data_IF_706513826348
#
_entry.id   IF_706513826348
#
_cell.length_a   1.000
_cell.length_b   1.000
_cell.length_c   1.000
_cell.angle_alpha   90.00
_cell.angle_beta   90.00
_cell.angle_gamma   90.00
#
_symmetry.space_group_name_H-M   'P 1'
#
loop_
_entity.id
_entity.type
_entity.pdbx_description
1 polymer ?
#
# COMPACT_ATOMS: atom_id res chain seq x y z
N UNK A 1 2.07 1.09 26.00
CA UNK A 1 2.63 0.28 25.19
C UNK A 1 2.89 0.74 23.63
N UNK A 2 4.81 0.14 23.18
CA UNK A 2 4.59 0.24 21.65
C UNK A 2 3.93 -0.29 20.85
N UNK A 3 3.38 0.21 19.74
CA UNK A 3 2.50 -0.28 18.82
C UNK A 3 4.09 -1.54 17.88
N UNK A 4 3.72 -2.72 18.33
CA UNK A 4 4.66 -3.59 17.28
C UNK A 4 4.67 -2.86 15.42
N UNK A 5 3.53 -2.31 15.24
CA UNK A 5 3.19 -2.38 13.82
C UNK A 5 4.66 -1.30 13.60
N UNK A 6 5.05 -0.33 13.84
CA UNK A 6 5.84 0.69 14.15
C UNK A 6 7.00 0.40 15.15
N UNK A 7 7.37 -0.57 15.42
CA UNK A 7 8.61 -0.67 16.66
C UNK A 7 9.95 -1.16 15.77
N UNK A 8 11.07 -0.80 15.62
CA UNK A 8 12.02 -1.17 14.97
C UNK A 8 12.41 -1.89 15.25
N UNK A 9 13.08 -3.10 15.86
CA UNK A 9 12.77 -3.84 16.78
C UNK A 9 12.42 -5.60 17.47
N UNK A 10 12.84 -6.59 16.84
CA UNK A 10 12.61 -7.97 17.70
C UNK A 10 13.16 -8.18 18.33
N UNK A 11 13.25 -9.69 19.12
CA UNK A 11 13.68 -10.23 20.37
C UNK A 11 15.30 -10.39 19.96
N UNK A 12 16.11 -10.26 18.76
CA UNK A 12 17.31 -10.49 18.49
C UNK A 12 18.08 -8.71 18.17
N UNK A 13 17.35 -8.48 17.15
CA UNK A 13 17.98 -7.13 17.03
C UNK A 13 16.64 -5.46 16.72
N UNK A 14 17.93 -4.45 16.83
CA UNK A 14 17.04 -3.23 17.04
C UNK A 14 17.68 -2.47 15.92
N UNK A 15 17.16 -1.20 15.37
CA UNK A 15 17.89 -0.14 14.76
C UNK A 15 18.78 0.39 15.64
N UNK A 16 19.44 0.71 15.41
CA UNK A 16 21.04 1.29 16.17
C UNK A 16 20.28 2.84 16.67
N UNK A 17 19.13 3.34 16.03
CA UNK A 17 18.36 4.86 16.22
C UNK A 17 17.91 4.52 17.65
N UNK A 18 17.27 3.43 18.08
CA UNK A 18 16.99 2.82 19.31
C UNK A 18 17.86 2.61 20.61
N UNK A 19 19.17 2.70 20.37
CA UNK A 19 20.25 2.26 21.19
C UNK A 19 19.69 3.24 22.60
N UNK A 20 20.04 2.19 23.78
CA UNK A 20 19.28 2.82 25.08
C UNK A 20 17.81 3.37 25.63
N UNK A 21 17.12 2.88 24.49
CA UNK A 21 15.58 3.07 24.43
C UNK A 21 14.94 1.54 24.56
N UNK A 22 15.75 0.44 23.77
CA UNK A 22 15.11 -0.70 23.66
C UNK A 22 15.74 -1.61 24.72
N UNK A 23 15.58 -3.00 25.04
CA UNK A 23 17.03 -4.02 25.50
C UNK A 23 16.55 -4.85 24.30
N UNK A 24 17.77 -4.44 22.98
CA UNK A 24 18.04 -5.81 22.25
C UNK A 24 19.82 -6.30 22.34
N UNK A 25 19.93 -7.69 21.56
CA UNK A 25 20.98 -7.92 21.62
C UNK A 25 21.80 -7.49 20.95
N UNK A 26 21.47 -7.04 19.46
CA UNK A 26 22.16 -6.27 18.83
C UNK A 26 21.63 -4.89 18.03
N UNK A 27 22.47 -4.14 17.95
CA UNK A 27 22.08 -2.77 17.20
C UNK A 27 22.92 -2.79 16.03
N UNK A 28 22.11 -2.60 15.17
CA UNK A 28 22.50 -2.79 13.49
C UNK A 28 21.99 -1.59 12.64
N UNK A 29 22.43 -1.45 11.41
CA UNK A 29 22.16 -0.47 10.80
C UNK A 29 21.26 -1.27 9.49
N UNK A 30 20.64 -0.37 8.80
CA UNK A 30 19.47 -1.25 8.14
C UNK A 30 20.28 -1.66 6.41
N UNK A 31 19.86 -2.58 5.87
CA UNK A 31 20.30 -3.08 4.44
C UNK A 31 19.42 -2.86 3.39
N UNK A 32 19.47 -1.53 2.77
CA UNK A 32 18.01 -1.21 1.97
C UNK A 32 17.98 -2.51 0.86
N UNK A 33 17.00 -2.89 0.62
CA UNK A 33 16.41 -3.73 -0.19
C UNK A 33 14.85 -3.30 -1.03
N UNK A 34 14.57 -4.08 -2.26
CA UNK A 34 13.36 -3.50 -2.71
C UNK A 34 12.92 -5.18 -2.90
N UNK A 35 11.52 -5.01 -3.21
CA UNK A 35 10.66 -5.99 -3.60
C UNK A 35 11.21 -6.32 -5.50
N UNK A 36 10.97 -7.62 -5.51
CA UNK A 36 11.14 -8.30 -6.67
C UNK A 36 10.36 -8.68 -7.81
N UNK A 37 9.21 -9.32 -6.60
CA UNK A 37 8.15 -9.70 -7.21
C UNK A 37 6.74 -8.94 -7.53
N UNK A 38 5.88 -9.46 -8.10
CA UNK A 38 4.62 -8.31 -7.81
C UNK A 38 3.91 -7.87 -7.20
N UNK A 39 3.67 -9.07 -6.16
CA UNK A 39 2.94 -8.48 -4.51
C UNK A 39 4.18 -9.56 -3.61
N UNK A 40 4.25 -9.01 -2.48
CA UNK A 40 4.53 -10.06 -1.36
C UNK A 40 4.32 -9.87 0.05
N UNK A 41 3.53 -10.46 1.16
CA UNK A 41 3.28 -10.24 2.23
C UNK A 41 3.94 -9.68 3.22
N UNK A 42 3.63 -8.77 3.77
CA UNK A 42 4.48 -8.25 5.00
C UNK A 42 4.14 -8.91 6.12
N UNK A 43 4.34 -9.90 6.82
CA UNK A 43 3.53 -10.44 8.04
C UNK A 43 4.18 -10.22 9.71
N UNK A 44 3.45 -10.36 10.25
CA UNK A 44 3.74 -10.16 11.60
C UNK A 44 4.78 -10.87 12.30
N UNK A 45 4.76 -12.09 11.72
CA UNK A 45 6.27 -13.18 12.27
C UNK A 45 6.14 -14.17 11.26
N UNK A 46 7.43 -14.59 11.15
CA UNK A 46 8.15 -15.68 10.15
C UNK A 46 6.80 -16.72 9.79
N UNK A 47 6.37 -16.86 8.65
CA UNK A 47 5.28 -17.63 7.94
C UNK A 47 4.00 -17.34 9.17
N UNK A 48 4.12 -16.28 9.75
CA UNK A 48 2.90 -15.49 10.41
C UNK A 48 1.80 -15.34 9.12
N UNK A 49 0.26 -14.43 9.93
CA UNK A 49 -0.20 -14.03 9.25
C UNK A 49 0.22 -12.87 8.49
N UNK A 50 -0.80 -12.41 7.84
CA UNK A 50 -0.21 -10.77 6.53
C UNK A 50 -0.94 -9.79 7.42
N UNK A 51 -0.13 -9.32 8.28
CA UNK A 51 -0.20 -7.36 8.06
C UNK A 51 -0.55 -6.31 6.85
N UNK A 52 0.25 -6.63 5.53
CA UNK A 52 0.20 -6.05 4.64
C UNK A 52 0.75 -6.80 3.82
N UNK A 53 0.68 -5.80 1.87
CA UNK A 53 1.77 -5.99 1.26
C UNK A 53 2.62 -4.92 0.97
N UNK A 54 3.61 -5.75 0.11
CA UNK A 54 4.41 -4.35 -0.64
C UNK A 54 4.48 -5.27 -2.22
N UNK A 55 4.31 -3.85 -3.14
CA UNK A 55 4.42 -3.78 -4.61
C UNK A 55 5.71 -4.37 -4.94
N UNK A 56 6.08 -4.77 -6.00
CA UNK A 56 7.02 -4.65 -6.69
C UNK A 56 7.79 -2.87 -7.38
N UNK A 57 9.33 -3.39 -6.50
CA UNK A 57 9.61 -2.27 -6.22
C UNK A 57 9.94 -0.78 -5.40
N UNK A 58 8.66 -1.52 -3.92
CA UNK A 58 8.53 -0.92 -3.13
C UNK A 58 10.26 -1.32 -1.93
N UNK A 59 10.39 0.09 -1.11
CA UNK A 59 11.72 -0.03 -0.64
C UNK A 59 11.40 -0.62 1.06
N UNK A 60 12.27 -1.71 1.28
CA UNK A 60 12.34 -2.40 2.39
C UNK A 60 13.85 -2.43 3.16
N UNK A 61 13.54 -1.91 4.69
CA UNK A 61 15.40 -1.25 4.87
C UNK A 61 14.87 -2.84 5.97
N UNK A 62 15.81 -3.84 6.01
CA UNK A 62 16.07 -4.96 6.21
C UNK A 62 17.04 -4.70 7.71
N UNK A 63 17.06 -5.44 8.55
CA UNK A 63 17.77 -5.27 9.99
C UNK A 63 17.94 -6.78 10.42
N UNK A 64 17.73 -7.70 9.75
CA UNK A 64 18.01 -9.43 10.20
C UNK A 64 17.83 -9.96 8.98
N UNK A 65 17.91 -10.78 8.29
CA UNK A 65 18.06 -11.99 7.55
C UNK A 65 18.07 -13.49 8.37
N UNK A 66 17.10 -14.39 8.80
CA UNK A 66 17.24 -15.45 9.37
C UNK A 66 16.31 -16.39 8.80
N UNK A 67 16.68 -17.80 7.94
CA UNK A 67 15.80 -18.93 7.87
C UNK A 67 14.89 -18.02 7.00
N UNK A 68 15.78 -17.71 5.36
CA UNK A 68 14.95 -17.65 4.74
C UNK A 68 13.61 -16.08 4.49
N UNK A 69 13.81 -15.30 5.70
CA UNK A 69 13.19 -14.08 6.04
C UNK A 69 13.62 -13.20 6.55
N UNK A 70 13.31 -12.12 5.71
CA UNK A 70 13.76 -11.15 6.44
C UNK A 70 12.85 -9.92 7.42
N UNK A 71 13.51 -9.52 8.42
CA UNK A 71 13.29 -8.85 9.37
C UNK A 71 13.24 -7.63 9.09
N UNK A 72 12.55 -6.08 8.80
CA UNK A 72 12.73 -4.94 8.61
C UNK A 72 11.61 -4.23 8.52
N UNK A 73 11.96 -2.54 8.02
CA UNK A 73 10.60 -1.70 8.11
C UNK A 73 10.53 -1.39 6.65
N UNK A 74 8.99 -1.12 5.93
CA UNK A 74 8.74 -0.61 4.75
C UNK A 74 9.16 0.61 4.78
N UNK A 75 9.53 1.04 4.08
CA UNK A 75 9.97 2.48 3.57
C UNK A 75 9.38 3.77 3.31
N UNK A 76 8.25 3.17 2.93
CA UNK A 76 7.01 4.25 2.95
C UNK A 76 5.83 4.78 3.96
N UNK A 77 5.71 3.75 4.94
CA UNK A 77 4.99 4.28 5.49
C UNK A 77 5.44 3.81 7.07
N UNK A 78 6.68 3.09 7.01
CA UNK A 78 7.20 2.80 8.87
C UNK A 78 6.99 1.76 9.46
N UNK A 79 5.99 0.91 8.54
CA UNK A 79 5.49 -0.66 9.11
C UNK A 79 6.39 -1.40 9.24
N UNK A 80 6.64 -2.17 10.14
CA UNK A 80 7.55 -3.34 10.81
C UNK A 80 7.06 -4.68 10.74
N UNK A 81 7.68 -5.70 9.93
CA UNK A 81 7.30 -6.90 10.17
C UNK A 81 8.26 -7.70 9.01
N UNK A 82 7.76 -9.52 8.49
CA UNK A 82 8.53 -10.04 8.36
C UNK A 82 8.22 -10.25 6.56
N UNK A 83 9.14 -10.49 5.72
CA UNK A 83 9.28 -10.71 4.75
C UNK A 83 9.61 -11.66 3.74
N UNK A 84 9.75 -12.70 2.88
CA UNK A 84 10.42 -13.74 2.59
C UNK A 84 11.50 -13.62 1.96
N UNK A 85 12.72 -13.60 2.36
CA UNK A 85 14.08 -13.40 1.49
C UNK A 85 14.33 -13.16 -0.15
N UNK A 86 13.55 -14.39 -0.26
CA UNK A 86 13.82 -14.74 -1.88
C UNK A 86 12.93 -13.71 -2.72
N UNK A 87 11.97 -13.06 -2.54
CA UNK A 87 10.97 -11.52 -2.85
C UNK A 87 11.82 -10.37 -2.70
N UNK A 88 12.78 -10.02 -2.33
CA UNK A 88 14.01 -9.03 -2.18
C UNK A 88 15.09 -8.82 -2.67
N UNK A 89 15.80 -8.26 -3.42
CA UNK A 89 16.73 -7.64 -3.87
C UNK A 89 17.88 -6.45 -3.40
N UNK A 90 18.74 -6.35 -4.31
CA UNK A 90 19.27 -4.53 -4.28
C UNK A 90 18.93 -4.00 -4.32
N UNK A 91 18.82 -2.69 -3.52
CA UNK A 91 17.78 -1.35 -3.86
C UNK A 91 18.28 -1.20 -5.10
N UNK A 92 17.59 -0.13 -6.09
CA UNK A 92 17.57 0.47 -7.17
C UNK A 92 16.53 1.47 -6.97
N UNK A 93 17.05 2.81 -7.15
CA UNK A 93 15.83 3.80 -7.28
C UNK A 93 14.74 4.00 -8.77
N UNK A 94 13.82 3.44 -8.37
CA UNK A 94 12.27 3.66 -9.29
C UNK A 94 12.53 5.04 -9.72
N UNK A 95 12.39 5.49 -11.12
CA UNK A 95 11.98 6.20 -11.89
C UNK A 95 10.66 6.36 -12.62
N UNK A 96 9.71 5.51 -12.10
CA UNK A 96 8.48 5.23 -12.57
C UNK A 96 7.63 4.71 -11.97
N UNK A 97 6.50 4.50 -11.98
CA UNK A 97 5.44 4.15 -11.62
C UNK A 97 4.40 3.15 -12.38
N UNK A 98 3.14 1.83 -11.84
CA UNK A 98 2.55 1.92 -12.66
C UNK A 98 0.92 2.61 -12.27
N UNK A 99 0.44 3.46 -13.33
CA UNK A 99 -0.61 4.36 -13.51
C UNK A 99 -2.20 3.76 -14.04
N UNK A 100 -1.64 2.40 -14.92
CA UNK A 100 -2.46 1.82 -15.74
C UNK A 100 -3.34 1.22 -13.96
N UNK A 101 -4.23 0.17 -13.94
CA UNK A 101 -5.22 -0.64 -13.12
C UNK A 101 -4.24 -1.58 -12.66
N UNK A 102 -3.70 -2.40 -14.05
CA UNK A 102 -2.36 -3.35 -13.98
C UNK A 102 -1.92 -3.12 -15.28
N UNK A 103 -0.55 -3.84 -15.34
CA UNK A 103 -0.19 -3.71 -16.62
C UNK A 103 0.54 -5.61 -16.81
N UNK A 104 1.17 -5.43 -17.88
CA UNK A 104 2.51 -6.82 -18.07
C UNK A 104 3.84 -6.58 -17.74
N UNK A 105 4.61 -7.46 -17.22
CA UNK A 105 5.60 -7.15 -18.29
C UNK A 105 6.15 -7.84 -19.18
N UNK A 106 6.70 -7.61 -20.08
CA UNK A 106 6.57 -8.23 -21.33
C UNK A 106 8.25 -8.94 -21.48
N UNK A 107 8.97 -10.26 -22.18
CA UNK A 107 10.06 -10.55 -22.47
C UNK A 107 10.29 -9.61 -23.58
N UNK A 108 9.89 -9.03 -24.70
CA UNK A 108 9.84 -8.19 -25.38
C UNK A 108 9.34 -6.98 -25.62
N UNK A 109 9.82 -5.87 -26.44
CA UNK A 109 8.80 -4.78 -26.50
C UNK A 109 7.57 -5.27 -27.75
N UNK A 110 7.04 -5.92 -27.54
CA UNK A 110 5.90 -6.53 -28.23
C UNK A 110 4.98 -7.03 -27.91
N UNK A 111 3.61 -6.82 -28.30
CA UNK A 111 2.06 -6.82 -27.36
C UNK A 111 2.16 -8.96 -27.78
N UNK A 112 2.91 -9.50 -28.73
CA UNK A 112 2.88 -10.82 -28.91
C UNK A 112 3.87 -11.89 -28.41
N UNK A 113 4.53 -10.93 -27.65
CA UNK A 113 5.90 -11.70 -26.98
C UNK A 113 5.20 -11.72 -25.09
N UNK A 114 5.78 -13.04 -24.62
CA UNK A 114 5.54 -14.02 -23.16
C UNK A 114 5.75 -12.77 -22.38
N UNK A 115 4.47 -12.76 -21.40
CA UNK A 115 4.29 -11.98 -20.12
C UNK A 115 5.57 -12.69 -19.18
N UNK A 116 6.35 -11.66 -18.21
CA UNK A 116 7.14 -12.68 -17.08
C UNK A 116 6.36 -12.32 -15.86
N UNK A 117 5.33 -11.29 -15.93
CA UNK A 117 4.75 -11.05 -14.49
C UNK A 117 3.26 -10.02 -14.45
N UNK A 118 2.33 -9.85 -14.18
CA UNK A 118 1.56 -8.91 -13.94
C UNK A 118 1.76 -8.16 -12.76
N UNK A 119 1.79 -6.32 -13.03
CA UNK A 119 2.08 -5.64 -11.71
C UNK A 119 0.51 -4.63 -11.80
N UNK A 120 0.80 -4.13 -10.50
CA UNK A 120 -0.40 -3.54 -10.04
C UNK A 120 -0.54 -2.27 -10.23
N UNK A 121 -1.11 -1.47 -9.95
CA UNK A 121 -1.39 0.23 -10.03
C UNK A 121 -0.51 0.62 -8.68
N UNK A 122 0.46 1.64 -9.03
CA UNK A 122 0.98 1.59 -7.32
C UNK A 122 2.77 1.04 -7.60
N UNK A 123 2.79 0.02 -8.53
CA UNK A 123 4.45 -0.73 -8.59
C UNK A 123 5.19 0.35 -9.12
N UNK A 124 6.58 0.28 -8.35
CA UNK A 124 7.44 1.19 -8.79
C UNK A 124 8.12 0.70 -9.59
N UNK A 125 9.13 1.05 -10.33
CA UNK A 125 9.43 0.47 -12.01
C UNK A 125 10.87 1.34 -12.18
N UNK A 126 12.06 0.76 -12.13
CA UNK A 126 13.56 1.49 -12.55
C UNK A 126 13.59 1.47 -14.18
N UNK A 127 13.26 1.93 -14.71
CA UNK A 127 13.13 2.60 -16.34
C UNK A 127 14.50 2.51 -16.36
N UNK A 128 15.49 2.46 -17.87
CA UNK A 128 16.72 2.41 -18.21
C UNK A 128 16.54 2.78 -19.53
N UNK A 129 15.50 2.50 -20.27
CA UNK A 129 15.02 3.61 -22.16
C UNK A 129 13.49 3.34 -22.02
N UNK A 130 13.25 4.23 -23.21
CA UNK A 130 12.10 3.97 -23.79
C UNK A 130 12.20 3.29 -25.39
N UNK A 131 11.53 2.34 -26.00
CA UNK A 131 11.77 1.79 -27.02
C UNK A 131 10.67 1.72 -27.42
N UNK A 132 9.99 2.06 -28.45
CA UNK A 132 8.87 1.90 -29.69
C UNK A 132 7.57 1.39 -29.07
N UNK A 133 6.88 2.45 -28.16
CA UNK A 133 5.98 2.63 -27.06
C UNK A 133 5.73 2.01 -25.56
N UNK A 134 7.54 1.13 -25.21
CA UNK A 134 7.43 0.14 -24.14
C UNK A 134 9.22 0.81 -23.38
N UNK A 135 8.65 1.00 -21.75
CA UNK A 135 9.93 1.09 -21.08
C UNK A 135 10.24 -0.02 -20.97
N UNK A 136 11.78 0.02 -20.84
CA UNK A 136 12.70 -1.06 -20.44
C UNK A 136 13.09 -0.73 -19.21
N UNK A 137 12.74 -1.90 -18.63
CA UNK A 137 13.10 -2.39 -17.06
C UNK A 137 14.63 -2.32 -16.82
N UNK A 138 15.61 -1.91 -15.92
CA UNK A 138 17.00 -2.40 -15.75
C UNK A 138 16.94 -3.91 -15.03
N UNK A 139 15.72 -4.14 -14.18
CA UNK A 139 15.73 -6.01 -14.27
C UNK A 139 15.68 -6.77 -15.68
N UNK A 140 15.18 -6.00 -16.79
CA UNK A 140 14.75 -6.52 -18.06
C UNK A 140 13.46 -6.96 -17.88
N UNK A 141 13.11 -6.59 -19.51
CA UNK A 141 11.60 -6.79 -19.31
C UNK A 141 11.00 -5.55 -19.90
N UNK A 142 9.82 -5.43 -20.25
CA UNK A 142 9.27 -4.09 -21.09
C UNK A 142 7.58 -3.90 -20.47
N UNK A 143 7.41 -2.99 -19.98
CA UNK A 143 6.13 -2.59 -19.83
C UNK A 143 5.18 -1.33 -21.15
N UNK A 144 4.15 -1.52 -21.09
CA UNK A 144 4.30 -0.38 -22.31
C UNK A 144 3.86 1.34 -21.58
N UNK A 145 4.20 2.42 -22.27
CA UNK A 145 4.26 3.53 -21.70
C UNK A 145 3.18 4.37 -21.68
N UNK A 146 1.43 3.33 -22.01
CA UNK A 146 0.66 4.10 -21.59
C UNK A 146 0.33 3.89 -20.10
N UNK A 147 0.67 2.78 -19.84
CA UNK A 147 0.40 2.16 -18.32
C UNK A 147 1.50 2.68 -17.21
N UNK A 148 2.56 3.37 -17.18
CA UNK A 148 3.00 3.94 -16.69
C UNK A 148 3.28 5.45 -16.80
N UNK A 149 3.75 6.04 -15.72
CA UNK A 149 4.55 7.44 -15.81
C UNK A 149 5.51 7.87 -14.56
N UNK A 150 6.11 8.96 -14.89
CA UNK A 150 7.47 9.36 -14.22
C UNK A 150 6.69 9.69 -12.97
N UNK A 151 7.65 9.42 -11.88
CA UNK A 151 7.37 9.85 -10.56
C UNK A 151 6.87 11.33 -9.94
N UNK A 152 7.36 11.86 -10.70
CA UNK A 152 6.97 13.57 -10.84
C UNK A 152 5.73 13.61 -11.29
N UNK A 153 5.12 12.62 -11.97
CA UNK A 153 3.64 12.94 -12.49
C UNK A 153 2.56 12.21 -11.77
N UNK A 154 2.15 12.90 -11.22
CA UNK A 154 0.74 12.61 -10.03
C UNK A 154 -0.27 13.28 -10.29
N UNK A 155 -1.54 12.09 -10.46
CA UNK A 155 -2.96 12.54 -10.27
C UNK A 155 -3.42 13.30 -9.21
N UNK A 156 -4.47 14.61 -9.20
CA UNK A 156 -4.86 15.57 -8.65
C UNK A 156 -5.87 14.92 -7.56
N UNK A 157 -6.47 13.56 -7.65
CA UNK A 157 -7.56 13.58 -6.35
C UNK A 157 -7.74 11.98 -6.48
N UNK A 158 -7.63 11.61 -5.03
CA UNK A 158 -7.55 10.61 -4.94
C UNK A 158 -8.90 9.89 -5.02
N UNK A 159 -10.06 10.71 -5.15
CA UNK A 159 -11.11 9.90 -5.13
C UNK A 159 -11.02 9.44 -6.20
N UNK A 160 -10.88 9.93 -7.49
CA UNK A 160 -10.80 9.17 -9.05
C UNK A 160 -9.94 8.55 -9.11
N UNK A 161 -8.92 8.23 -8.47
CA UNK A 161 -7.79 7.57 -7.94
C UNK A 161 -8.44 5.68 -7.40
N UNK A 162 -9.52 5.95 -6.27
CA UNK A 162 -10.24 5.11 -5.84
C UNK A 162 -11.15 4.41 -6.79
N UNK A 163 -11.40 4.96 -7.59
CA UNK A 163 -12.27 4.58 -8.96
C UNK A 163 -11.52 3.17 -9.58
N UNK A 164 -10.52 3.48 -9.94
CA UNK A 164 -9.48 2.34 -10.40
C UNK A 164 -9.61 1.03 -9.83
N UNK A 165 -9.83 1.27 -8.15
CA UNK A 165 -9.97 -0.33 -7.71
C UNK A 165 -11.50 -0.64 -7.53
N UNK A 166 -12.34 0.20 -8.09
CA UNK A 166 -13.61 -0.93 -8.21
C UNK A 166 -13.63 -1.80 -8.70
N UNK A 167 -14.68 -2.83 -7.89
CA UNK A 167 -14.64 -4.19 -7.91
C UNK A 167 -13.21 -5.14 -7.95
N UNK A 168 -12.40 -4.25 -7.46
CA UNK A 168 -11.37 -5.71 -6.73
C UNK A 168 -11.44 -5.82 -5.86
N UNK A 169 -11.09 -7.33 -5.35
CA UNK A 169 -11.52 -8.39 -4.46
C UNK A 169 -11.09 -7.68 -2.96
N UNK A 170 -12.08 -7.71 -1.89
CA UNK A 170 -11.15 -7.69 -0.65
C UNK A 170 -10.71 -8.61 -0.33
N UNK A 171 -9.85 -8.25 0.21
CA UNK A 171 -7.99 -8.70 0.76
C UNK A 171 -8.12 -8.45 2.21
N UNK A 172 -7.64 -8.80 3.32
CA UNK A 172 -7.45 -8.70 4.79
C UNK A 172 -5.82 -8.32 4.66
N UNK A 173 -5.17 -7.18 4.62
CA UNK A 173 -3.95 -6.98 4.51
C UNK A 173 -3.25 -6.48 3.20
N UNK A 174 -4.32 -6.92 1.92
CA UNK A 174 -4.43 -6.36 0.74
C UNK A 174 -3.68 -4.73 0.18
N UNK A 175 -2.54 -4.95 -0.61
CA UNK A 175 -2.32 -3.70 -0.94
C UNK A 175 -2.24 -3.53 -2.56
N UNK A 176 -2.89 -4.50 -3.54
CA UNK A 176 -3.10 -4.51 -5.09
C UNK A 176 -4.50 -4.90 -5.81
N UNK A 177 -4.24 -4.40 -6.66
CA UNK A 177 -5.77 -4.89 -7.58
C UNK A 177 -5.81 -6.35 -7.89
N UNK A 178 -5.12 -6.85 -7.18
CA UNK A 178 -5.21 -8.53 -7.05
C UNK A 178 -6.08 -8.19 -5.61
N UNK A 179 -5.84 -7.71 -4.68
CA UNK A 179 -6.97 -7.97 -3.22
C UNK A 179 -6.47 -6.86 -3.01
N UNK A 180 -7.51 -5.90 -2.00
CA UNK A 180 -7.11 -4.34 -1.15
C UNK A 180 -7.87 -4.74 0.14
N UNK A 181 -7.30 -4.03 1.12
CA UNK A 181 -8.69 -3.92 2.12
C UNK A 181 -8.37 -2.20 2.21
N UNK A 182 -10.04 -1.59 3.72
CA UNK A 182 -10.08 -0.72 3.42
C UNK A 182 -9.17 0.54 3.84
N UNK A 183 -8.20 -0.04 4.43
CA UNK A 183 -7.07 1.08 4.69
C UNK A 183 -5.93 1.17 3.49
N UNK A 184 -5.88 -0.09 2.99
CA UNK A 184 -4.92 -0.27 1.77
C UNK A 184 -5.33 0.11 0.62
N UNK A 185 -7.13 0.43 0.51
CA UNK A 185 -7.36 1.23 -0.33
C UNK A 185 -7.13 3.04 -0.58
N UNK A 186 -7.55 3.45 0.77
CA UNK A 186 -7.22 5.40 1.27
C UNK A 186 -5.71 5.43 0.83
N UNK A 187 -4.65 4.08 1.86
CA UNK A 187 -3.22 4.43 1.53
C UNK A 187 -2.86 4.61 -0.17
N UNK A 188 -3.40 3.75 -1.01
CA UNK A 188 -3.18 3.62 -2.17
C UNK A 188 -2.90 5.00 -3.20
N UNK A 189 -4.15 5.19 -2.68
CA UNK A 189 -5.10 6.68 -3.16
C UNK A 189 -4.29 8.06 -2.91
N UNK A 190 -3.96 8.07 -1.71
CA UNK A 190 -3.59 9.02 -0.33
C UNK A 190 -1.87 9.25 -1.94
N UNK A 191 -0.97 8.05 -1.42
CA UNK A 191 0.14 7.47 -2.05
C UNK A 191 -0.02 8.05 -3.42
N UNK A 192 -0.76 8.25 -4.00
CA UNK A 192 -0.84 8.66 -6.02
C UNK A 192 -0.74 9.80 -5.66
N UNK A 193 -1.20 10.29 -5.30
CA UNK A 193 -1.36 11.97 -5.22
C UNK A 193 -0.73 12.39 -4.49
N UNK A 194 0.02 11.95 -3.74
CA UNK A 194 1.89 12.58 -3.07
C UNK A 194 1.39 13.02 -1.18
N UNK A 195 0.36 12.48 -0.98
CA UNK A 195 0.00 11.89 0.36
C UNK A 195 0.28 11.05 1.20
N UNK A 196 1.49 11.08 2.23
CA UNK A 196 2.09 10.09 2.81
C UNK A 196 0.40 9.60 3.90
N UNK A 197 0.71 8.30 3.93
CA UNK A 197 -0.48 8.38 5.48
C UNK A 197 -0.03 6.48 5.54
N UNK A 198 -0.12 5.93 7.23
CA UNK A 198 0.05 4.64 7.69
C UNK A 198 -0.90 3.95 6.86
N UNK A 199 -0.07 2.96 7.70
CA UNK A 199 -0.81 1.70 6.71
C UNK A 199 -2.45 1.32 6.70
N UNK A 200 -2.94 0.85 8.59
CA UNK A 200 -3.66 0.91 9.32
C UNK A 200 -4.98 1.97 9.60
N UNK A 201 -6.33 1.48 9.38
CA UNK A 201 -7.33 2.54 9.63
C UNK A 201 -7.43 3.51 10.69
N UNK A 202 -6.72 2.76 11.82
CA UNK A 202 -6.36 3.42 13.55
C UNK A 202 -5.48 4.31 13.33
N UNK A 203 -4.49 4.05 12.83
CA UNK A 203 -2.83 4.73 12.48
C UNK A 203 -3.48 6.07 11.63
N UNK A 204 -4.12 5.38 10.44
CA UNK A 204 -4.52 6.38 9.75
C UNK A 204 -5.61 7.94 10.03
N UNK A 205 -6.31 7.51 10.75
CA UNK A 205 -7.50 7.81 11.85
C UNK A 205 -6.75 8.94 12.72
N UNK A 206 -5.79 8.66 13.45
CA UNK A 206 -5.16 9.17 14.62
C UNK A 206 -3.93 10.31 13.76
N UNK A 207 -3.53 9.74 12.63
CA UNK A 207 -2.30 10.54 11.65
C UNK A 207 -2.98 11.59 10.88
N UNK A 208 -4.39 12.12 10.44
CA UNK A 208 -5.54 12.88 10.28
C UNK A 208 -6.06 14.28 10.99
N UNK A 209 -5.28 14.77 11.25
CA UNK A 209 -5.80 15.84 12.62
C UNK A 209 -7.22 17.14 12.09
N UNK A 210 -7.51 17.18 10.16
CA UNK A 210 -8.56 18.10 10.07
C UNK A 210 -9.75 17.60 10.56
N UNK A 211 -10.79 17.56 11.53
CA UNK A 211 -12.12 17.14 11.38
C UNK A 211 -12.71 17.97 10.65
N UNK A 212 -13.77 16.71 10.23
CA UNK A 212 -14.72 17.40 9.04
C UNK A 212 -16.52 16.98 10.14
N UNK A 213 -17.13 18.18 10.07
CA UNK A 213 -18.81 18.16 10.45
C UNK A 213 -19.02 17.10 9.50
N UNK A 214 -20.63 16.33 10.02
CA UNK A 214 -20.99 15.50 8.75
C UNK A 214 -21.63 16.44 7.44
N UNK A 215 -21.63 17.99 8.04
CA UNK A 215 -22.65 17.96 6.83
C UNK A 215 -21.89 19.39 5.89
N UNK A 216 -20.22 19.07 6.57
CA UNK A 216 -19.38 19.42 5.41
C UNK A 216 -18.04 18.63 4.80
N UNK A 217 -19.05 17.39 4.67
CA UNK A 217 -18.82 16.54 4.16
C UNK A 217 -18.04 16.61 2.50
N UNK A 218 -17.51 16.01 1.75
CA UNK A 218 -17.39 16.51 0.27
C UNK A 218 -16.25 15.45 -0.15
N UNK A 219 -16.09 15.64 -1.25
CA UNK A 219 -14.92 14.93 -2.22
C UNK A 219 -13.47 14.41 -1.42
N UNK A 220 -13.22 13.31 -1.80
CA UNK A 220 -11.82 13.09 -0.88
C UNK A 220 -12.03 13.06 1.23
N UNK A 221 -12.72 13.38 1.61
CA UNK A 221 -12.68 13.42 2.92
C UNK A 221 -13.01 11.85 3.30
N UNK A 222 -12.40 11.33 4.94
CA UNK A 222 -12.02 9.76 4.60
C UNK A 222 -12.93 9.98 5.93
N UNK A 223 -13.64 8.59 6.52
CA UNK A 223 -14.95 8.32 7.43
C UNK A 223 -14.49 7.33 8.18
N UNK A 224 -14.31 7.47 9.54
CA UNK A 224 -13.76 6.00 9.95
C UNK A 224 -14.80 5.58 10.85
N UNK A 225 -14.39 4.36 11.14
CA UNK A 225 -15.28 3.34 12.12
C UNK A 225 -14.36 2.62 12.76
N UNK A 226 -14.35 2.17 14.05
CA UNK A 226 -13.40 1.14 14.34
C UNK A 226 -12.65 0.17 13.74
N UNK A 227 -11.57 -0.12 13.10
CA UNK A 227 -11.35 -1.02 12.31
C UNK A 227 -12.08 -0.54 10.76
N UNK A 228 -12.11 0.48 10.37
CA UNK A 228 -12.79 0.38 9.09
C UNK A 228 -12.71 2.07 8.52
N UNK A 229 -12.19 2.30 7.43
CA UNK A 229 -12.10 3.19 6.84
C UNK A 229 -12.97 3.57 5.26
N UNK A 230 -13.49 4.73 5.06
CA UNK A 230 -14.26 4.68 3.39
C UNK A 230 -13.20 6.06 3.02
N UNK A 231 -13.61 6.47 1.77
CA UNK A 231 -13.37 7.68 0.86
C UNK A 231 -14.75 8.28 0.26
N UNK A 232 -15.24 9.69 0.77
CA UNK A 232 -16.37 10.18 0.13
C UNK A 232 -15.70 10.55 -1.56
N UNK A 233 -16.63 9.91 -2.25
CA UNK A 233 -16.64 10.76 -3.48
C UNK A 233 -17.49 11.40 -4.23
N UNK A 234 -18.05 12.28 -3.05
CA UNK A 234 -19.02 13.29 -3.08
C UNK A 234 -19.66 13.15 -2.11
N UNK A 235 -20.14 14.04 -1.50
CA UNK A 235 -21.42 14.25 -0.30
C UNK A 235 -22.20 13.68 0.23
N UNK A 236 -22.55 12.43 -1.10
CA UNK A 236 -23.68 11.44 -1.09
C UNK A 236 -23.28 9.98 -1.33
N UNK A 237 -22.21 9.84 -1.52
CA UNK A 237 -21.41 8.51 -1.94
C UNK A 237 -20.06 8.24 -1.64
N UNK A 238 -20.09 7.03 -0.47
CA UNK A 238 -18.40 6.79 -0.73
C UNK A 238 -17.67 5.46 -1.50
N UNK A 239 -16.74 5.31 -1.36
CA UNK A 239 -16.13 4.42 -1.90
C UNK A 239 -15.13 3.59 -0.53
N UNK A 240 -15.00 2.26 -0.65
CA UNK A 240 -14.73 1.54 0.30
C UNK A 240 -14.49 -0.65 -0.24
N UNK A 241 -13.15 -0.69 0.45
CA UNK A 241 -12.84 -2.15 0.23
C UNK A 241 -13.66 -2.66 1.46
N UNK A 242 -14.70 -3.68 1.44
CA UNK A 242 -15.20 -3.83 2.14
C UNK A 242 -15.83 -5.49 2.43
N UNK A 243 -16.14 -6.19 3.61
CA UNK A 243 -16.17 -7.46 3.38
C UNK A 243 -18.24 -7.95 3.09
N UNK A 244 -18.85 -6.83 3.40
CA UNK A 244 -20.07 -6.67 2.79
C UNK A 244 -19.91 -7.63 1.20
N UNK A 245 -19.42 -6.45 0.81
CA UNK A 245 -19.41 -6.87 -0.99
C UNK A 245 -18.52 -7.50 -1.17
N UNK A 246 -17.54 -7.94 -0.50
CA UNK A 246 -15.87 -8.84 -0.80
C UNK A 246 -15.66 -7.87 -2.05
N UNK A 247 -15.37 -6.96 -1.97
CA UNK A 247 -14.91 -6.10 -2.85
C UNK A 247 -14.66 -4.58 -2.47
N UNK A 248 -13.71 -3.78 -3.79
CA UNK A 248 -14.30 -2.06 -3.58
C UNK A 248 -15.47 -1.87 -4.26
N UNK A 249 -16.33 -0.95 -3.83
CA UNK A 249 -18.03 -1.15 -4.03
C UNK A 249 -18.23 0.52 -3.63
N UNK A 250 -18.92 0.87 -4.37
CA UNK A 250 -19.61 2.32 -4.07
C UNK A 250 -20.69 2.20 -3.64
N UNK A 251 -21.01 3.29 -2.29
CA UNK A 251 -22.36 3.14 -1.62
C UNK A 251 -23.05 4.44 -1.85
N UNK A 252 -24.74 4.94 -1.44
CA UNK A 252 -24.24 5.65 -0.72
C UNK A 252 -24.89 6.06 1.03
N UNK A 253 -23.83 6.89 1.12
CA UNK A 253 -23.43 7.41 2.25
C UNK A 253 -24.42 6.62 3.73
N UNK A 254 -25.38 7.29 3.80
CA UNK A 254 -26.25 7.41 5.10
C UNK A 254 -26.42 5.62 4.71
N UNK A 255 -27.06 4.82 3.78
CA UNK A 255 -26.88 3.58 4.24
C UNK A 255 -25.95 2.48 4.09
N UNK A 256 -24.74 2.77 3.75
CA UNK A 256 -23.71 2.09 4.82
C UNK A 256 -23.47 2.22 6.01
N UNK A 257 -23.48 3.84 6.15
CA UNK A 257 -23.28 4.20 7.52
C UNK A 257 -24.71 3.48 8.52
N UNK A 258 -25.42 3.41 8.16
CA UNK A 258 -26.69 2.48 9.17
C UNK A 258 -26.38 0.99 9.13
N UNK A 259 -25.90 0.29 7.98
CA UNK A 259 -25.31 -0.97 7.81
C UNK A 259 -23.80 -1.29 8.57
N UNK A 260 -23.41 -0.27 8.78
CA UNK A 260 -21.91 -0.49 9.57
C UNK A 260 -22.40 -0.71 10.79
N UNK A 261 -22.95 0.24 10.89
CA UNK A 261 -23.43 1.00 12.08
C UNK A 261 -24.02 -0.24 13.32
N UNK A 262 -25.14 -0.78 12.33
CA UNK A 262 -26.21 -1.99 13.00
C UNK A 262 -25.28 -3.33 13.07
N UNK A 263 -24.56 -3.38 12.14
CA UNK A 263 -23.96 -4.54 12.41
C UNK A 263 -22.85 -5.07 11.90
N UNK A 264 -21.17 -4.14 11.50
CA UNK A 264 -19.89 -4.38 11.80
C UNK A 264 -19.54 -3.83 12.30
N UNK A 265 -19.16 -2.70 12.46
CA UNK A 265 -17.65 -1.82 13.06
C UNK A 265 -18.06 -0.56 14.14
N UNK A 266 -19.98 -0.95 14.53
CA UNK A 266 -20.45 0.70 15.46
C UNK A 266 -20.64 2.27 14.26
N UNK A 267 -20.81 2.84 15.48
CA UNK A 267 -20.95 3.98 15.04
C UNK A 267 -19.66 5.07 14.67
N UNK A 268 -19.91 5.68 13.43
CA UNK A 268 -18.44 6.27 12.95
C UNK A 268 -17.65 6.81 14.21
N UNK A 269 -16.58 6.65 14.58
CA UNK A 269 -15.50 7.23 14.84
C UNK A 269 -15.19 8.80 14.68
N UNK A 270 -14.99 9.26 13.94
CA UNK A 270 -14.13 10.39 13.14
C UNK A 270 -14.43 10.82 11.80
N UNK A 271 -14.60 11.57 11.23
CA UNK A 271 -14.47 12.22 9.93
C UNK A 271 -13.22 12.96 9.78
N UNK A 272 -12.50 13.23 8.78
CA UNK A 272 -11.03 13.19 8.56
C UNK A 272 -10.64 14.23 7.10
N UNK A 273 -10.12 15.11 7.18
CA UNK A 273 -9.87 15.90 5.65
C UNK A 273 -8.39 15.74 5.52
N UNK A 274 -7.79 14.64 4.23
CA UNK A 274 -6.35 14.70 3.68
C UNK A 274 -5.34 15.58 3.74
#
# INVERSE_FOLDING_TARGET
MTDRRTYFANERVAHVGLRGQVDAAHFVEVAARRVLVPVVDVCAARRGTRDSQLLMGAGFDVLETLNGWCFGRVVADGNVGYVAEVSLGEAVAPSHWVTARSSHIYTEFSLKSLDKAAVSFGSLLSVVAELEGYVELSGGGFVPVPHVSPLSERPLDAAKTALTFLGVPYLWGGDSVFGIDCSGLVQACLRAVGTMCPRDSDQQEAFFTTDVAPKDLRRGDLVFWRGHVAMMLNEREMIHANAHHMAVAIEPFEVARSRIGAREFGEITSMKRP
#
